data_IF_933417251144
#
_entry.id   IF_933417251144
#
_cell.length_a   1.000
_cell.length_b   1.000
_cell.length_c   1.000
_cell.angle_alpha   90.00
_cell.angle_beta   90.00
_cell.angle_gamma   90.00
#
_symmetry.space_group_name_H-M   'P 1'
#
loop_
_entity.id
_entity.type
_entity.pdbx_description
1 polymer ?
#
# COMPACT_ATOMS: atom_id res chain seq x y z
N UNK A 1 -16.88 -87.45 17.10
CA UNK A 1 -15.87 -86.29 17.19
C UNK A 1 -16.54 -84.95 16.12
N UNK A 2 -17.01 -83.65 16.79
CA UNK A 2 -17.60 -82.70 15.81
C UNK A 2 -16.22 -81.91 16.04
N UNK A 3 -15.83 -81.45 14.69
CA UNK A 3 -14.91 -80.39 14.73
C UNK A 3 -15.10 -78.65 15.03
N UNK A 4 -14.79 -78.18 15.94
CA UNK A 4 -15.04 -76.71 16.03
C UNK A 4 -14.48 -76.13 15.34
N UNK A 5 -15.56 -75.34 14.28
CA UNK A 5 -14.87 -74.49 13.21
C UNK A 5 -14.45 -73.19 13.73
N UNK A 6 -13.26 -72.97 13.84
CA UNK A 6 -12.75 -71.42 14.55
C UNK A 6 -13.62 -70.44 13.24
N UNK A 7 -14.25 -69.56 13.66
CA UNK A 7 -14.65 -68.20 13.53
C UNK A 7 -13.34 -67.00 13.09
N UNK A 8 -12.95 -67.16 11.57
CA UNK A 8 -11.90 -66.23 11.81
C UNK A 8 -12.65 -64.46 11.89
N UNK A 9 -12.18 -64.00 12.78
CA UNK A 9 -12.10 -62.43 12.98
C UNK A 9 -11.70 -61.98 11.73
N UNK A 10 -12.85 -61.45 11.42
CA UNK A 10 -12.38 -60.48 10.47
C UNK A 10 -11.49 -58.92 10.76
N UNK A 11 -9.75 -59.34 10.92
CA UNK A 11 -9.12 -58.13 11.05
C UNK A 11 -9.58 -57.05 10.49
N UNK A 12 -10.23 -55.69 11.32
CA UNK A 12 -10.91 -54.90 10.66
C UNK A 12 -9.25 -53.73 10.48
N UNK A 13 -9.08 -54.11 9.31
CA UNK A 13 -7.75 -53.17 8.89
C UNK A 13 -8.46 -51.70 8.99
N UNK A 14 -9.61 -51.23 9.28
CA UNK A 14 -9.83 -49.73 9.36
C UNK A 14 -9.59 -49.36 10.78
N UNK A 15 -8.96 -49.77 12.11
CA UNK A 15 -9.03 -49.60 13.37
C UNK A 15 -8.06 -48.53 13.36
N UNK A 16 -6.70 -48.03 12.68
CA UNK A 16 -6.25 -46.66 12.30
C UNK A 16 -7.24 -45.47 12.36
N UNK A 17 -8.19 -45.80 11.20
CA UNK A 17 -8.70 -44.77 10.70
C UNK A 17 -10.09 -43.82 12.22
N UNK A 18 -9.90 -44.49 13.04
CA UNK A 18 -10.48 -44.30 14.38
C UNK A 18 -9.29 -43.16 15.32
N UNK A 19 -7.93 -44.10 15.13
CA UNK A 19 -6.82 -42.84 15.59
C UNK A 19 -6.80 -41.77 15.21
N UNK A 20 -6.88 -41.80 13.73
CA UNK A 20 -6.10 -41.32 12.57
C UNK A 20 -7.98 -39.42 13.02
N UNK A 21 -8.71 -39.70 13.10
CA UNK A 21 -9.93 -39.31 13.59
C UNK A 21 -10.08 -38.27 14.61
N UNK A 22 -9.31 -39.38 15.65
CA UNK A 22 -9.37 -38.57 17.03
C UNK A 22 -8.23 -37.47 16.94
N UNK A 23 -7.38 -38.06 16.58
CA UNK A 23 -5.96 -37.40 16.23
C UNK A 23 -6.33 -35.51 15.30
N UNK A 24 -6.91 -35.81 14.30
CA UNK A 24 -7.43 -34.77 13.53
C UNK A 24 -8.68 -33.87 13.93
N UNK A 25 -9.51 -34.51 15.16
CA UNK A 25 -10.65 -33.72 16.06
C UNK A 25 -9.57 -33.04 17.32
N UNK A 26 -8.84 -32.94 17.64
CA UNK A 26 -7.97 -33.12 18.62
C UNK A 26 -6.73 -31.94 18.14
N UNK A 27 -6.20 -31.82 16.98
CA UNK A 27 -5.35 -31.04 16.15
C UNK A 27 -6.27 -29.66 15.74
N UNK A 28 -7.64 -30.21 15.25
CA UNK A 28 -8.58 -29.11 15.17
C UNK A 28 -9.32 -28.17 16.22
N UNK A 29 -8.87 -29.10 17.71
CA UNK A 29 -9.81 -28.37 18.46
C UNK A 29 -8.24 -27.49 19.47
N UNK A 30 -7.22 -27.76 18.92
CA UNK A 30 -6.15 -27.42 19.80
C UNK A 30 -6.06 -26.25 18.51
N UNK A 31 -6.09 -25.89 17.14
CA UNK A 31 -6.24 -24.71 16.56
C UNK A 31 -7.01 -23.50 16.69
N UNK A 32 -8.37 -24.09 16.84
CA UNK A 32 -9.70 -23.30 17.40
C UNK A 32 -9.57 -22.29 18.74
N UNK A 33 -8.69 -23.24 19.40
CA UNK A 33 -8.32 -22.99 20.66
C UNK A 33 -7.27 -21.57 20.64
N UNK A 34 -6.36 -21.81 20.17
CA UNK A 34 -5.32 -20.96 19.75
C UNK A 34 -5.63 -20.07 18.85
N UNK A 35 -6.77 -20.10 17.91
CA UNK A 35 -6.95 -19.12 17.14
C UNK A 35 -7.66 -17.87 18.70
N UNK A 36 -8.52 -18.40 19.19
CA UNK A 36 -9.29 -17.86 19.88
C UNK A 36 -8.47 -17.43 21.04
N UNK A 37 -7.22 -17.49 21.68
CA UNK A 37 -6.52 -16.83 22.30
C UNK A 37 -5.48 -15.72 21.80
N UNK A 38 -4.92 -16.39 20.09
CA UNK A 38 -4.63 -14.69 18.82
C UNK A 38 -5.47 -13.91 19.33
N UNK A 39 -7.05 -13.55 19.05
CA UNK A 39 -7.32 -12.62 19.35
C UNK A 39 -7.42 -11.83 20.42
N UNK A 40 -6.49 -12.02 21.86
CA UNK A 40 -6.62 -11.39 22.90
C UNK A 40 -5.91 -9.96 22.44
N UNK A 41 -6.84 -8.61 23.02
CA UNK A 41 -6.56 -7.55 22.97
C UNK A 41 -6.12 -7.54 24.16
N UNK A 42 -4.45 -6.80 24.30
CA UNK A 42 -3.26 -6.85 25.43
C UNK A 42 -4.16 -5.32 26.15
N UNK A 43 -4.85 -5.34 25.55
CA UNK A 43 -5.27 -3.63 26.45
C UNK A 43 -6.56 -4.18 27.29
N UNK A 44 -7.62 -5.31 27.28
CA UNK A 44 -8.55 -5.63 27.88
C UNK A 44 -7.85 -6.19 29.06
N UNK A 45 -7.00 -7.39 28.39
CA UNK A 45 -6.41 -8.41 29.93
C UNK A 45 -5.45 -7.62 30.69
N UNK A 46 -5.13 -6.34 30.49
CA UNK A 46 -4.52 -5.32 31.40
C UNK A 46 -5.67 -5.15 32.55
N UNK A 47 -6.80 -4.56 32.14
CA UNK A 47 -7.82 -3.67 32.82
C UNK A 47 -8.45 -5.17 33.71
N UNK A 48 -8.14 -6.00 32.91
CA UNK A 48 -8.67 -7.56 33.67
C UNK A 48 -7.86 -7.76 34.86
N UNK A 49 -6.55 -7.85 34.21
CA UNK A 49 -5.95 -8.12 35.77
C UNK A 49 -5.58 -7.01 37.21
N UNK A 50 -5.87 -5.86 37.11
CA UNK A 50 -5.89 -4.84 37.44
C UNK A 50 -7.53 -4.75 38.34
N UNK A 51 -7.98 -4.81 37.66
CA UNK A 51 -9.36 -5.41 38.57
C UNK A 51 -9.20 -6.61 39.53
N UNK A 52 -9.36 -8.06 39.04
CA UNK A 52 -8.27 -8.82 40.13
C UNK A 52 -7.66 -8.43 40.99
N UNK A 53 -6.62 -8.01 41.07
CA UNK A 53 -5.62 -7.34 41.81
C UNK A 53 -6.18 -6.59 42.71
N UNK A 54 -7.34 -5.87 42.73
CA UNK A 54 -8.06 -4.63 43.55
C UNK A 54 -9.20 -5.58 44.26
N UNK A 55 -9.59 -6.70 43.25
CA UNK A 55 -10.85 -7.02 43.93
C UNK A 55 -10.62 -8.89 45.13
N UNK A 56 -9.44 -9.25 44.67
CA UNK A 56 -8.68 -10.19 45.39
C UNK A 56 -7.67 -9.54 46.53
N UNK A 57 -7.16 -8.66 47.07
CA UNK A 57 -7.38 -7.98 47.61
C UNK A 57 -5.76 -8.17 48.11
N UNK A 58 -4.30 -7.94 47.57
CA UNK A 58 -3.41 -7.61 47.68
C UNK A 58 -3.63 -6.43 48.98
N UNK A 59 -3.88 -6.16 49.82
CA UNK A 59 -4.14 -5.52 51.16
C UNK A 59 -2.62 -5.81 51.92
N UNK A 60 -1.57 -5.66 50.93
CA UNK A 60 -0.37 -5.48 51.99
C UNK A 60 -0.54 -4.23 53.00
N UNK A 61 -0.54 -4.21 54.26
CA UNK A 61 -1.03 -3.26 54.50
C UNK A 61 0.41 -2.53 54.96
N UNK A 62 0.49 -1.39 54.77
CA UNK A 62 1.29 -0.03 55.21
C UNK A 62 0.63 1.20 54.87
N UNK A 63 0.41 2.25 55.94
CA UNK A 63 -0.33 3.43 55.68
C UNK A 63 1.08 4.83 55.23
N UNK A 64 0.92 4.52 53.61
CA UNK A 64 1.98 5.48 53.02
C UNK A 64 1.03 6.45 52.89
N UNK A 65 1.26 7.84 53.45
CA UNK A 65 0.79 9.02 52.80
C UNK A 65 0.93 9.33 51.37
N UNK A 66 -0.70 9.36 51.10
CA UNK A 66 -0.63 9.51 49.35
C UNK A 66 -0.21 10.91 48.76
N UNK A 67 0.57 10.05 48.30
CA UNK A 67 1.53 10.63 46.83
C UNK A 67 1.95 9.86 46.14
N UNK A 68 1.03 8.81 45.48
CA UNK A 68 1.71 8.55 44.45
C UNK A 68 2.40 9.41 43.42
N UNK A 69 3.43 9.41 42.89
CA UNK A 69 3.31 9.94 41.76
C UNK A 69 2.95 8.93 40.71
N UNK A 70 2.01 9.95 39.77
CA UNK A 70 1.44 9.09 38.35
C UNK A 70 2.41 8.57 38.01
N UNK A 71 1.51 7.37 37.53
CA UNK A 71 2.87 5.92 36.88
C UNK A 71 3.47 6.76 35.51
N UNK A 72 4.73 6.68 35.72
CA UNK A 72 5.35 7.78 34.34
C UNK A 72 4.68 7.29 33.03
N UNK A 73 4.29 8.16 32.92
CA UNK A 73 3.76 8.04 31.72
C UNK A 73 4.76 7.56 30.47
N UNK A 74 4.98 6.11 30.05
CA UNK A 74 6.08 5.74 29.37
C UNK A 74 6.13 6.45 27.93
N UNK A 75 7.41 7.44 27.84
CA UNK A 75 7.54 8.26 26.96
C UNK A 75 7.35 7.01 25.62
N UNK A 76 7.46 5.91 25.34
CA UNK A 76 7.70 4.90 24.12
C UNK A 76 5.89 5.22 23.94
N UNK A 77 4.91 5.11 24.72
CA UNK A 77 3.64 4.83 24.44
C UNK A 77 3.37 6.22 24.01
N UNK A 78 3.60 7.63 24.53
CA UNK A 78 3.19 8.57 23.68
C UNK A 78 4.08 8.92 22.51
N UNK A 79 5.03 8.78 22.48
CA UNK A 79 5.68 8.46 20.70
C UNK A 79 4.85 7.85 19.76
N UNK A 80 4.55 6.47 19.97
CA UNK A 80 3.88 5.30 19.27
C UNK A 80 2.84 6.49 19.01
N UNK A 81 2.29 6.80 20.13
CA UNK A 81 0.40 7.15 19.87
C UNK A 81 0.77 8.62 18.62
N UNK A 82 1.46 9.73 18.93
CA UNK A 82 1.85 10.78 18.25
C UNK A 82 2.35 10.10 16.61
N UNK A 83 3.03 9.14 16.38
CA UNK A 83 2.86 8.48 15.30
C UNK A 83 2.21 7.88 14.60
N UNK A 84 0.94 7.42 15.24
CA UNK A 84 -0.44 6.66 14.79
C UNK A 84 -1.10 7.76 14.49
N UNK A 85 -0.82 8.98 15.57
CA UNK A 85 -1.75 9.94 15.02
C UNK A 85 -1.84 10.45 13.71
N UNK A 86 -0.43 11.03 13.46
CA UNK A 86 0.47 11.58 12.09
C UNK A 86 0.19 10.74 11.04
N UNK A 87 0.00 9.36 11.02
CA UNK A 87 0.01 8.51 9.95
C UNK A 87 -1.22 7.94 9.50
N UNK A 88 -2.53 8.37 10.76
CA UNK A 88 -3.73 8.64 10.15
C UNK A 88 -4.06 9.87 9.24
N UNK A 89 -3.47 11.27 10.11
CA UNK A 89 -4.17 12.44 9.36
C UNK A 89 -3.43 12.42 8.22
N UNK A 90 -2.12 12.27 7.75
CA UNK A 90 -1.45 11.79 6.60
C UNK A 90 -2.21 10.74 5.53
N UNK A 91 -2.93 9.89 5.89
CA UNK A 91 -3.70 8.66 5.36
C UNK A 91 -4.64 9.67 4.67
N UNK A 92 -5.53 10.25 5.91
CA UNK A 92 -6.85 10.84 5.59
C UNK A 92 -6.89 11.97 4.69
N UNK A 93 -5.49 12.88 4.55
CA UNK A 93 -5.17 14.21 3.92
C UNK A 93 -4.95 13.86 2.38
N UNK A 94 -4.00 12.89 2.40
CA UNK A 94 -3.87 11.53 0.62
C UNK A 94 -5.38 11.62 0.30
N UNK A 95 -6.38 10.42 1.07
CA UNK A 95 -7.55 9.91 0.44
C UNK A 95 -8.65 11.28 0.20
N UNK A 96 -8.40 12.25 1.26
CA UNK A 96 -9.23 14.06 0.41
C UNK A 96 -9.00 14.36 -0.93
N UNK A 97 -7.38 13.92 -0.92
CA UNK A 97 -6.23 14.86 -2.63
C UNK A 97 -7.01 13.45 -3.49
N UNK A 98 -7.17 12.21 -3.18
CA UNK A 98 -7.32 11.72 -4.24
C UNK A 98 -8.99 11.49 -4.92
N UNK A 99 -9.89 11.66 -3.77
CA UNK A 99 -11.62 12.24 -4.10
C UNK A 99 -11.28 13.33 -4.84
N UNK A 100 -10.48 14.58 -4.55
CA UNK A 100 -10.47 15.47 -5.07
C UNK A 100 -10.14 16.00 -6.72
N UNK A 101 -8.97 15.08 -6.87
CA UNK A 101 -8.04 14.27 -8.46
C UNK A 101 -9.32 13.66 -8.59
N UNK A 102 -9.77 12.75 -8.71
CA UNK A 102 -11.19 11.68 -9.70
C UNK A 102 -11.98 12.93 -9.59
N UNK A 103 -12.37 13.59 -8.94
CA UNK A 103 -13.73 14.79 -9.30
C UNK A 103 -13.27 15.53 -10.69
N UNK A 104 -11.59 16.49 -10.36
CA UNK A 104 -11.37 17.00 -11.34
C UNK A 104 -10.80 16.06 -12.35
N UNK A 105 -10.81 15.00 -12.74
CA UNK A 105 -10.40 14.61 -13.62
C UNK A 105 -11.47 13.46 -14.01
N UNK A 106 -12.84 13.44 -13.35
CA UNK A 106 -14.24 12.66 -14.02
C UNK A 106 -14.20 12.67 -15.58
N UNK A 107 -14.24 13.09 -16.21
CA UNK A 107 -14.80 12.88 -17.77
C UNK A 107 -13.48 11.90 -18.44
N UNK A 108 -12.35 12.05 -17.80
CA UNK A 108 -11.28 11.64 -18.37
C UNK A 108 -11.33 9.80 -17.95
N UNK A 109 -11.17 9.34 -16.35
CA UNK A 109 -11.73 8.68 -16.05
C UNK A 109 -12.92 7.49 -16.18
N UNK A 110 -13.89 8.23 -16.60
CA UNK A 110 -15.06 7.95 -17.30
C UNK A 110 -14.56 6.99 -18.32
N UNK A 111 -13.40 7.90 -19.24
CA UNK A 111 -13.28 7.00 -20.15
C UNK A 111 -12.51 6.30 -20.57
N UNK A 112 -11.78 6.04 -19.38
CA UNK A 112 -10.78 5.25 -19.15
C UNK A 112 -9.45 5.21 -19.30
N UNK A 113 -9.27 6.52 -19.74
CA UNK A 113 -8.37 7.54 -20.47
C UNK A 113 -6.78 8.22 -18.98
N UNK A 114 -7.68 8.31 -17.40
CA UNK A 114 -7.32 8.25 -16.68
C UNK A 114 -7.60 7.42 -15.18
N UNK A 115 -6.41 7.29 -14.03
CA UNK A 115 -6.61 6.09 -13.49
C UNK A 115 -6.20 6.54 -12.16
N UNK A 116 -6.46 6.67 -11.06
CA UNK A 116 -6.57 7.17 -9.74
C UNK A 116 -6.32 6.26 -8.73
N UNK A 117 -5.11 5.86 -8.18
CA UNK A 117 -5.13 4.77 -6.92
C UNK A 117 -4.47 5.34 -6.38
N UNK A 118 -4.30 4.93 -5.00
CA UNK A 118 -4.15 4.98 -3.59
C UNK A 118 -3.32 3.96 -2.96
N UNK A 119 -1.77 4.05 -2.47
CA UNK A 119 -1.32 2.93 -2.05
C UNK A 119 -0.34 3.48 -0.66
N UNK A 120 0.26 2.51 -0.21
CA UNK A 120 1.19 2.49 0.74
C UNK A 120 2.54 3.97 0.49
N UNK A 121 2.92 4.16 -0.78
CA UNK A 121 3.41 5.31 -1.45
C UNK A 121 3.13 6.29 -1.32
N UNK A 122 1.52 6.44 -1.33
CA UNK A 122 0.30 7.61 -1.47
C UNK A 122 -0.10 7.91 -2.70
N UNK A 123 -0.50 8.54 -3.79
CA UNK A 123 -1.79 8.62 -4.35
C UNK A 123 -1.01 8.70 -5.81
N UNK A 124 -1.47 7.63 -6.69
CA UNK A 124 -0.36 7.72 -7.93
C UNK A 124 -1.85 7.96 -9.58
N UNK A 125 -1.79 9.06 -10.14
CA UNK A 125 -2.45 9.66 -11.36
C UNK A 125 -2.08 9.02 -12.48
N UNK A 126 -2.51 8.06 -12.88
CA UNK A 126 -1.77 7.16 -14.49
C UNK A 126 -2.64 7.80 -15.44
N UNK A 127 -2.09 8.36 -15.99
CA UNK A 127 -2.60 9.22 -17.77
C UNK A 127 -2.04 8.28 -18.98
N UNK A 128 -2.94 7.69 -19.81
CA UNK A 128 -2.58 7.22 -21.04
C UNK A 128 -1.53 8.00 -22.05
N UNK A 129 -0.66 8.07 -22.51
CA UNK A 129 -0.07 8.31 -22.99
C UNK A 129 -0.59 9.23 -24.51
N UNK A 130 -1.26 8.67 -25.09
CA UNK A 130 -2.28 8.88 -26.16
C UNK A 130 -3.16 10.07 -26.38
N UNK A 131 -3.31 10.50 -24.52
CA UNK A 131 -4.63 11.45 -24.67
C UNK A 131 -2.95 13.07 -24.36
N UNK A 132 -2.08 12.66 -24.09
CA UNK A 132 -1.21 13.91 -23.47
C UNK A 132 0.18 14.06 -24.81
N UNK A 133 0.21 13.22 -26.14
CA UNK A 133 1.27 13.27 -26.25
C UNK A 133 0.37 12.79 -28.10
N UNK A 134 1.19 13.22 -29.32
CA UNK A 134 1.21 12.10 -30.27
C UNK A 134 2.30 11.27 -30.56
N UNK A 135 2.09 10.08 -31.20
CA UNK A 135 2.99 9.15 -31.49
C UNK A 135 4.68 9.35 -31.33
N UNK A 136 5.21 8.92 -31.04
CA UNK A 136 6.71 9.22 -30.84
C UNK A 136 7.30 10.45 -30.33
N UNK A 137 6.48 11.00 -29.94
CA UNK A 137 6.77 12.85 -29.40
C UNK A 137 6.66 12.73 -28.23
N UNK A 138 7.29 13.92 -27.29
CA UNK A 138 6.90 14.27 -25.82
C UNK A 138 6.48 16.00 -25.65
N UNK A 139 5.96 16.65 -26.85
CA UNK A 139 5.29 17.53 -26.67
C UNK A 139 3.44 16.93 -27.02
N UNK A 140 3.51 18.04 -25.45
CA UNK A 140 1.68 18.25 -25.21
C UNK A 140 0.92 18.86 -26.22
N UNK A 141 0.12 17.67 -26.27
CA UNK A 141 -1.14 18.65 -27.00
C UNK A 141 -1.56 19.69 -26.59
N UNK A 142 -2.56 20.54 -27.16
CA UNK A 142 -3.45 21.41 -26.62
C UNK A 142 -4.42 21.25 -25.55
N UNK A 143 -5.21 20.12 -25.78
CA UNK A 143 -6.19 19.49 -24.65
C UNK A 143 -6.10 18.92 -23.91
N UNK A 144 -4.82 18.30 -23.39
CA UNK A 144 -3.79 17.44 -22.38
C UNK A 144 -3.84 18.65 -21.57
N UNK A 145 -3.16 19.86 -22.25
CA UNK A 145 -2.35 21.07 -21.21
C UNK A 145 -3.36 21.80 -20.14
N UNK A 146 -4.51 21.78 -20.87
CA UNK A 146 -5.76 22.22 -19.81
C UNK A 146 -5.95 21.28 -18.60
N UNK A 147 -6.60 19.76 -18.91
CA UNK A 147 -6.36 19.07 -17.77
C UNK A 147 -5.41 18.78 -17.00
N UNK A 148 -4.08 18.87 -17.50
CA UNK A 148 -2.78 18.98 -16.57
C UNK A 148 -2.83 20.23 -15.90
N UNK A 149 -3.51 21.51 -16.24
CA UNK A 149 -3.49 22.84 -15.60
C UNK A 149 -4.28 22.17 -14.53
N UNK A 150 -5.25 21.55 -15.01
CA UNK A 150 -6.45 21.96 -13.61
C UNK A 150 -6.04 21.16 -12.38
N UNK A 151 -4.92 19.84 -12.95
CA UNK A 151 -4.41 19.03 -11.81
C UNK A 151 -3.37 20.00 -11.04
N UNK A 152 -2.58 20.70 -11.91
CA UNK A 152 -1.24 21.59 -11.27
C UNK A 152 -1.77 22.39 -10.81
N UNK A 153 -3.06 23.18 -10.70
CA UNK A 153 -3.70 24.13 -9.75
C UNK A 153 -3.86 23.42 -8.57
N UNK A 154 -4.60 21.74 -8.30
CA UNK A 154 -4.46 21.10 -6.68
C UNK A 154 -3.48 20.73 -6.27
N UNK A 155 -2.23 20.40 -7.05
CA UNK A 155 -1.05 20.07 -6.60
C UNK A 155 -0.31 21.11 -5.99
N UNK A 156 -0.09 22.59 -6.18
CA UNK A 156 -0.04 23.28 -6.04
C UNK A 156 0.07 24.05 -4.54
N UNK A 157 -1.45 23.59 -4.43
CA UNK A 157 -1.78 23.71 -2.65
C UNK A 157 -1.39 22.76 -1.58
N UNK A 158 -0.60 21.46 -2.29
CA UNK A 158 -0.48 20.13 -1.56
C UNK A 158 0.68 20.29 -1.38
N UNK A 159 1.74 19.87 0.35
CA UNK A 159 2.85 20.17 0.45
C UNK A 159 3.47 19.22 -0.30
N UNK A 160 2.99 17.77 -0.74
CA UNK A 160 3.69 16.33 -0.63
C UNK A 160 4.90 16.74 -2.13
N UNK A 161 5.82 15.65 -2.01
CA UNK A 161 6.78 15.50 -2.72
C UNK A 161 5.82 14.82 -4.33
N UNK A 162 6.75 15.25 -5.59
CA UNK A 162 5.65 14.97 -6.73
C UNK A 162 6.65 13.79 -7.32
N UNK A 163 6.61 12.59 -7.62
CA UNK A 163 7.19 11.74 -8.67
C UNK A 163 6.31 11.22 -9.92
N UNK A 164 7.09 12.25 -11.47
CA UNK A 164 6.18 12.22 -12.39
C UNK A 164 7.24 10.93 -13.29
N UNK A 165 6.58 9.50 -13.69
CA UNK A 165 7.34 8.85 -13.87
C UNK A 165 6.34 8.72 -15.45
N UNK A 166 7.52 8.15 -16.54
CA UNK A 166 7.26 7.92 -18.14
C UNK A 166 6.94 6.58 -18.30
N UNK A 167 6.33 6.10 -18.96
CA UNK A 167 6.68 4.69 -19.46
C UNK A 167 6.14 4.79 -21.18
N UNK A 168 6.40 3.72 -21.73
CA UNK A 168 6.29 3.18 -22.97
C UNK A 168 5.71 2.13 -23.49
N UNK A 169 5.85 1.98 -24.36
CA UNK A 169 5.14 0.32 -24.63
C UNK A 169 6.35 -0.39 -25.38
N UNK A 170 6.83 -1.85 -25.22
CA UNK A 170 7.84 -2.12 -26.00
C UNK A 170 8.39 -2.05 -27.50
N UNK A 171 7.61 -1.55 -28.29
CA UNK A 171 7.70 -1.00 -29.61
C UNK A 171 9.52 -0.37 -29.20
N UNK A 172 10.23 -0.54 -30.46
CA UNK A 172 11.67 -0.27 -30.07
C UNK A 172 11.47 1.44 -30.99
N UNK A 173 11.85 2.51 -30.27
CA UNK A 173 11.76 3.86 -30.71
C UNK A 173 13.32 4.43 -31.41
N UNK A 174 13.54 4.30 -32.71
CA UNK A 174 14.84 5.49 -32.89
C UNK A 174 14.07 6.17 -33.82
N UNK A 175 14.55 7.73 -33.05
CA UNK A 175 14.30 8.47 -33.83
C UNK A 175 15.23 9.63 -33.95
N UNK A 176 15.98 10.54 -34.64
CA UNK A 176 16.81 12.05 -34.33
C UNK A 176 16.57 12.85 -32.92
N UNK A 177 15.28 12.67 -32.06
CA UNK A 177 15.24 13.59 -30.86
C UNK A 177 15.14 12.35 -29.83
N UNK A 178 14.91 10.79 -30.07
CA UNK A 178 14.85 10.01 -29.01
C UNK A 178 16.00 8.62 -29.24
N UNK A 179 16.88 8.12 -28.78
CA UNK A 179 17.43 7.12 -29.25
C UNK A 179 16.89 6.00 -28.91
N UNK A 180 16.47 5.91 -27.88
CA UNK A 180 15.40 4.77 -27.38
C UNK A 180 14.20 5.19 -26.58
N UNK A 181 13.69 4.02 -26.22
CA UNK A 181 12.18 4.72 -24.90
C UNK A 181 12.80 5.00 -23.88
N UNK A 182 14.06 4.66 -23.50
CA UNK A 182 14.16 5.59 -22.05
C UNK A 182 14.39 7.36 -22.04
N UNK A 183 15.08 7.36 -23.36
CA UNK A 183 14.69 9.03 -23.74
C UNK A 183 13.64 9.55 -24.02
N UNK A 184 12.53 8.65 -24.70
CA UNK A 184 11.54 9.22 -24.60
C UNK A 184 10.40 9.78 -23.77
N UNK A 185 10.22 8.72 -22.56
CA UNK A 185 9.83 8.28 -21.61
C UNK A 185 10.18 9.31 -20.40
N UNK A 186 11.12 9.89 -20.33
CA UNK A 186 11.86 10.92 -19.66
C UNK A 186 12.01 11.93 -19.69
N UNK A 187 11.73 12.09 -21.54
CA UNK A 187 11.22 13.15 -22.31
C UNK A 187 9.89 14.05 -21.54
N UNK A 188 8.59 12.89 -21.83
CA UNK A 188 7.44 12.48 -21.64
C UNK A 188 7.39 13.34 -20.21
N UNK A 189 7.99 12.46 -19.40
CA UNK A 189 7.74 12.77 -17.48
C UNK A 189 8.04 14.30 -17.49
N UNK A 190 9.31 14.86 -18.33
CA UNK A 190 10.21 16.12 -17.88
C UNK A 190 9.01 17.19 -18.58
N UNK A 191 8.19 16.72 -19.90
CA UNK A 191 7.26 17.76 -20.56
C UNK A 191 5.89 17.95 -19.37
N UNK A 192 5.73 17.33 -18.62
CA UNK A 192 4.78 17.46 -17.58
C UNK A 192 5.01 18.40 -16.53
N UNK A 193 6.24 17.92 -15.96
CA UNK A 193 6.92 18.35 -14.90
C UNK A 193 6.84 20.21 -15.31
N UNK A 194 7.73 20.11 -16.25
CA UNK A 194 7.63 21.63 -16.79
C UNK A 194 6.39 22.40 -16.81
N UNK A 195 5.05 21.76 -17.52
CA UNK A 195 3.84 22.56 -17.16
C UNK A 195 3.44 22.86 -16.38
N UNK A 196 3.68 21.46 -14.90
CA UNK A 196 3.40 22.04 -13.83
C UNK A 196 4.19 22.84 -12.83
N UNK A 197 5.47 23.14 -13.18
CA UNK A 197 6.46 24.29 -12.90
C UNK A 197 5.74 25.70 -13.39
N UNK A 198 5.51 25.80 -14.51
CA UNK A 198 5.01 26.72 -15.27
C UNK A 198 3.66 27.46 -14.76
N UNK A 199 2.66 26.58 -14.28
CA UNK A 199 1.30 26.25 -13.27
C UNK A 199 1.31 26.48 -12.58
N UNK A 200 3.01 26.96 -11.72
CA UNK A 200 3.19 27.49 -9.85
C UNK A 200 3.55 26.10 -9.29
N UNK A 201 3.46 25.07 -9.20
CA UNK A 201 3.98 24.22 -8.42
C UNK A 201 5.46 23.93 -8.04
N UNK A 202 5.88 24.17 -7.14
CA UNK A 202 7.13 24.24 -6.57
C UNK A 202 8.71 23.62 -7.05
N UNK A 203 9.41 23.49 -8.04
CA UNK A 203 10.13 22.62 -8.90
C UNK A 203 11.17 21.55 -7.69
N UNK A 204 11.47 22.05 -6.81
CA UNK A 204 11.72 21.72 -5.54
C UNK A 204 11.09 20.54 -5.00
N UNK A 205 9.67 20.31 -5.27
CA UNK A 205 9.03 19.26 -4.73
C UNK A 205 9.10 17.78 -5.69
N UNK A 206 9.57 18.58 -7.50
CA UNK A 206 9.35 17.34 -8.32
C UNK A 206 10.15 16.49 -9.07
N UNK A 207 10.51 15.38 -8.68
CA UNK A 207 11.41 14.17 -9.54
C UNK A 207 11.12 13.69 -10.97
N UNK A 208 11.19 13.40 -12.17
CA UNK A 208 11.44 12.85 -12.93
C UNK A 208 11.76 11.72 -13.15
N UNK A 209 11.50 10.65 -13.62
CA UNK A 209 11.67 9.42 -13.53
C UNK A 209 11.35 8.79 -15.27
N UNK A 210 12.25 8.23 -15.92
CA UNK A 210 12.23 7.32 -17.56
C UNK A 210 11.93 6.09 -17.17
N UNK A 211 11.00 5.14 -17.30
CA UNK A 211 10.83 3.62 -16.81
C UNK A 211 11.19 3.02 -18.54
N UNK A 212 11.23 3.56 -20.13
CA UNK A 212 11.01 3.11 -21.02
C UNK A 212 10.02 1.75 -20.87
N UNK A 213 10.27 0.71 -21.08
CA UNK A 213 9.24 -0.46 -21.42
C UNK A 213 8.89 -1.59 -20.43
N UNK A 214 9.85 -0.86 -19.35
CA UNK A 214 10.04 -2.14 -18.26
C UNK A 214 9.43 -2.30 -17.23
N UNK A 215 8.40 -1.61 -16.99
CA UNK A 215 7.23 -1.49 -15.74
C UNK A 215 5.96 -1.68 -16.64
N UNK A 216 5.59 -2.41 -17.25
CA UNK A 216 4.13 -2.54 -17.88
C UNK A 216 3.16 -2.81 -16.81
N UNK A 217 2.12 -2.12 -16.93
CA UNK A 217 1.19 -1.92 -16.20
C UNK A 217 -0.16 -3.25 -16.11
N UNK A 218 0.35 -3.62 -18.15
CA UNK A 218 -1.11 -4.97 -18.55
C UNK A 218 -0.05 -5.71 -19.74
N UNK A 219 -0.66 -7.06 -19.70
CA UNK A 219 0.31 -7.44 -20.36
C UNK A 219 0.63 -6.99 -22.00
N UNK A 220 1.57 -7.45 -22.46
CA UNK A 220 2.26 -7.04 -23.99
C UNK A 220 1.46 -7.99 -24.91
N UNK A 221 1.30 -8.71 -24.67
CA UNK A 221 0.73 -10.11 -25.44
C UNK A 221 -0.55 -9.86 -26.51
N UNK A 222 -1.30 -8.75 -26.30
CA UNK A 222 -2.40 -8.23 -26.76
C UNK A 222 -2.20 -6.91 -27.53
N UNK A 223 -2.97 -6.58 -28.11
CA UNK A 223 -3.24 -4.90 -28.65
C UNK A 223 -3.86 -4.00 -27.70
N UNK A 224 -4.83 -4.30 -26.64
CA UNK A 224 -4.97 -3.77 -25.45
C UNK A 224 -4.33 -3.58 -24.33
N UNK A 225 -3.72 -4.47 -23.94
CA UNK A 225 -2.70 -4.38 -23.38
C UNK A 225 -1.55 -3.41 -23.49
N UNK A 226 -0.69 -3.85 -24.52
CA UNK A 226 0.21 -2.82 -25.35
C UNK A 226 -0.56 -1.34 -25.58
N UNK A 227 -1.87 -1.23 -25.74
CA UNK A 227 -2.25 0.33 -25.65
C UNK A 227 -2.74 1.16 -24.15
N UNK A 228 -2.12 0.16 -23.07
CA UNK A 228 -2.33 0.68 -21.51
C UNK A 228 -1.23 0.47 -21.19
N UNK A 229 -0.02 0.50 -21.40
CA UNK A 229 1.21 0.66 -21.55
C UNK A 229 2.19 1.88 -20.89
N UNK A 230 2.06 2.76 -22.43
CA UNK A 230 2.12 4.28 -22.61
C UNK A 230 1.28 5.00 -21.47
N UNK A 231 2.75 5.37 -20.91
CA UNK A 231 1.23 6.47 -19.50
C UNK A 231 2.08 7.53 -19.10
N UNK A 232 1.60 8.96 -18.45
CA UNK A 232 2.66 9.17 -17.12
C UNK A 232 2.33 8.80 -15.92
N UNK A 233 2.90 8.48 -15.00
CA UNK A 233 1.88 8.61 -13.76
C UNK A 233 2.90 9.58 -12.94
N UNK A 234 1.75 9.85 -12.10
CA UNK A 234 2.04 11.36 -11.11
C UNK A 234 1.96 11.01 -10.07
N UNK A 235 2.88 10.69 -8.98
CA UNK A 235 2.81 9.82 -8.02
C UNK A 235 2.62 11.31 -6.94
N UNK A 236 1.66 11.19 -5.96
CA UNK A 236 2.04 12.56 -4.76
C UNK A 236 2.48 11.41 -3.73
N UNK A 237 4.06 11.44 -3.35
CA UNK A 237 4.68 10.68 -2.34
C UNK A 237 4.04 10.92 -1.18
N UNK A 238 4.05 10.11 0.25
CA UNK A 238 3.52 9.98 1.20
C UNK A 238 4.54 10.46 2.03
N UNK A 239 4.39 12.08 3.27
CA UNK A 239 5.54 12.51 3.78
C UNK A 239 6.01 11.44 4.92
N UNK A 240 5.39 9.94 5.36
CA UNK A 240 6.03 9.51 6.19
C UNK A 240 7.39 8.79 5.54
N UNK A 241 8.37 8.99 6.62
CA UNK A 241 9.40 8.10 6.41
C UNK A 241 9.97 7.02 5.99
N UNK A 242 10.24 6.05 5.00
CA UNK A 242 10.63 5.22 4.89
C UNK A 242 12.12 4.58 6.38
N UNK A 243 11.86 3.83 6.81
CA UNK A 243 12.43 3.56 7.77
C UNK A 243 13.88 2.59 6.65
N UNK A 244 14.72 3.82 6.67
CA UNK A 244 15.99 3.54 6.22
C UNK A 244 17.09 2.82 7.31
N UNK A 245 17.07 1.13 7.64
CA UNK A 245 18.15 0.98 8.23
C UNK A 245 19.90 1.01 7.54
N UNK A 246 20.84 1.36 8.33
CA UNK A 246 22.12 1.70 7.92
C UNK A 246 22.43 0.10 7.63
N UNK A 247 22.98 0.14 6.91
CA UNK A 247 23.52 -1.37 6.62
C UNK A 247 25.28 -1.21 7.06
N UNK A 248 25.94 -1.21 8.30
CA UNK A 248 26.52 -1.05 8.92
C UNK A 248 27.73 -1.95 8.64
N UNK A 249 29.13 -2.19 7.40
CA UNK A 249 29.98 -3.18 7.24
C UNK A 249 30.80 -3.08 8.09
N UNK A 250 30.70 -4.02 9.24
CA UNK A 250 31.76 -4.34 10.20
C UNK A 250 32.96 -5.37 9.80
#
# INVERSE_FOLDING_TARGET
>A
MARKKFDETTDNHERWLISYADFITLLFAFFVVMYALSVVNEGKYRVFSDALGTAFGARAATPRPAIAPAPPISLPNLAAKRRAEAMRREREQLTALARDLTSTLAPLVKEGKVRVTQNSRGVSVEINASVLFDSGEATLNANSREALRALAVLLKGDPHTLQVEGHTDPAPIRSSTFPSNWELSAARAGAVVRLFTDSGVAAARMTVVGHGSNLPVAANDDLEGRARNPRVAVTILSALPDTTTEISTR
#
